data_IF_837160981322
#
_entry.id   IF_837160981322
#
_cell.length_a   1.000
_cell.length_b   1.000
_cell.length_c   1.000
_cell.angle_alpha   90.00
_cell.angle_beta   90.00
_cell.angle_gamma   90.00
#
_symmetry.space_group_name_H-M   'P 1'
#
loop_
_entity.id
_entity.type
_entity.pdbx_description
1 polymer ?
#
# COMPACT_ATOMS: atom_id res chain seq x y z
N UNK A 1 -17.00 11.56 -7.08
CA UNK A 1 -17.33 10.51 -8.45
C UNK A 1 -16.19 9.60 -8.39
N UNK A 2 -16.15 8.57 -8.48
CA UNK A 2 -14.23 7.63 -9.18
C UNK A 2 -14.39 7.67 -10.64
N UNK A 3 -12.94 8.10 -11.00
CA UNK A 3 -12.78 8.98 -12.13
C UNK A 3 -13.14 7.73 -12.92
N UNK A 4 -13.93 7.37 -13.98
CA UNK A 4 -13.38 6.34 -14.72
C UNK A 4 -12.70 6.29 -15.94
N UNK A 5 -11.48 5.22 -15.63
CA UNK A 5 -10.33 5.23 -16.75
C UNK A 5 -10.51 5.53 -17.62
N UNK A 6 -9.75 6.49 -18.75
CA UNK A 6 -9.99 6.77 -19.95
C UNK A 6 -9.85 5.32 -20.80
N UNK A 7 -11.00 5.24 -22.08
CA UNK A 7 -10.54 4.18 -22.06
C UNK A 7 -9.37 3.72 -23.41
N UNK A 8 -9.00 4.91 -23.27
CA UNK A 8 -7.42 4.67 -24.12
C UNK A 8 -6.26 5.16 -23.67
N UNK A 9 -6.48 4.52 -22.29
CA UNK A 9 -5.18 4.54 -21.24
C UNK A 9 -4.51 3.89 -21.63
N UNK A 10 -3.28 3.64 -21.91
CA UNK A 10 -2.37 2.46 -21.84
C UNK A 10 -1.96 1.55 -20.63
N UNK A 11 -2.98 1.10 -19.81
CA UNK A 11 -3.11 0.55 -18.38
C UNK A 11 -1.68 -0.71 -18.04
N UNK A 12 -0.76 -1.26 -19.10
CA UNK A 12 0.23 -1.66 -19.74
C UNK A 12 1.62 -0.86 -19.09
N UNK A 13 1.55 0.45 -19.94
CA UNK A 13 2.72 1.12 -20.02
C UNK A 13 2.71 1.66 -18.72
N UNK A 14 1.19 2.37 -17.74
CA UNK A 14 0.93 2.98 -16.53
C UNK A 14 1.58 1.94 -15.46
N UNK A 15 1.47 0.57 -15.68
CA UNK A 15 1.50 -0.71 -14.95
C UNK A 15 3.59 -0.70 -14.90
N UNK A 16 4.02 -0.50 -15.73
CA UNK A 16 5.34 -0.75 -15.98
C UNK A 16 5.95 0.40 -15.48
N UNK A 17 5.69 1.77 -15.48
CA UNK A 17 6.27 3.10 -15.20
C UNK A 17 6.08 2.98 -13.65
N UNK A 18 4.60 2.47 -12.85
CA UNK A 18 4.91 2.34 -11.63
C UNK A 18 5.73 1.03 -10.99
N UNK A 19 5.95 0.08 -11.37
CA UNK A 19 6.87 -0.85 -11.38
C UNK A 19 8.59 -0.29 -11.09
N UNK A 20 8.77 0.33 -12.20
CA UNK A 20 10.14 1.42 -12.44
C UNK A 20 10.52 1.96 -11.47
N UNK A 21 9.21 3.22 -11.28
CA UNK A 21 9.54 4.24 -9.97
C UNK A 21 9.35 3.03 -8.61
N UNK A 22 8.58 2.50 -8.24
CA UNK A 22 8.91 1.80 -7.18
C UNK A 22 9.89 1.35 -6.85
N UNK A 23 10.16 0.22 -7.60
CA UNK A 23 11.75 0.02 -7.72
C UNK A 23 12.99 0.63 -7.69
N UNK A 24 12.69 1.73 -8.65
CA UNK A 24 13.65 2.77 -8.09
C UNK A 24 13.92 3.37 -5.97
N UNK A 25 12.74 3.70 -6.19
CA UNK A 25 12.31 3.89 -4.37
C UNK A 25 12.88 2.50 -3.51
N UNK A 26 12.76 1.31 -4.24
CA UNK A 26 13.25 0.46 -3.76
C UNK A 26 14.76 0.24 -3.25
N UNK A 27 15.36 0.54 -4.10
CA UNK A 27 16.90 0.42 -4.86
C UNK A 27 17.77 1.64 -3.98
N UNK A 28 17.24 3.32 -4.44
CA UNK A 28 17.68 4.23 -3.86
C UNK A 28 16.50 5.39 -3.38
N UNK A 29 16.31 4.97 -1.56
CA UNK A 29 14.97 5.78 -1.50
C UNK A 29 15.57 7.00 -0.93
N UNK A 30 16.81 7.83 -1.45
CA UNK A 30 17.44 8.81 -1.28
C UNK A 30 17.53 9.78 -2.57
N UNK A 31 16.90 8.72 -3.14
CA UNK A 31 17.20 9.36 -5.09
C UNK A 31 15.54 10.66 -5.33
N UNK A 32 15.83 11.43 -6.32
CA UNK A 32 14.95 12.75 -6.47
C UNK A 32 13.41 12.08 -7.03
N UNK A 33 12.37 12.14 -6.32
CA UNK A 33 11.25 11.45 -6.54
C UNK A 33 10.09 12.95 -6.72
N UNK A 34 8.76 13.10 -7.09
CA UNK A 34 7.83 14.13 -7.00
C UNK A 34 7.10 13.66 -5.63
N UNK A 35 7.57 12.98 -4.85
CA UNK A 35 6.82 12.59 -3.87
C UNK A 35 7.26 12.22 -2.63
N UNK A 36 6.75 13.04 -0.97
CA UNK A 36 7.12 12.98 -0.32
C UNK A 36 7.50 11.36 0.62
N UNK A 37 8.91 11.54 1.17
CA UNK A 37 8.98 9.90 1.48
C UNK A 37 9.69 9.89 3.13
N UNK A 38 9.67 8.89 3.88
CA UNK A 38 10.80 8.62 4.93
C UNK A 38 9.87 8.93 6.44
N UNK A 39 10.40 8.81 7.12
CA UNK A 39 9.79 8.39 8.45
C UNK A 39 9.85 10.09 9.21
N UNK A 40 10.51 11.04 8.76
CA UNK A 40 10.09 11.94 9.53
C UNK A 40 8.62 12.81 8.46
N UNK A 41 8.80 12.30 7.25
CA UNK A 41 7.28 12.79 6.66
C UNK A 41 6.13 12.17 7.07
N UNK A 42 6.69 10.63 7.53
CA UNK A 42 5.51 9.87 8.25
C UNK A 42 5.06 10.23 9.42
N UNK A 43 5.79 10.72 10.44
CA UNK A 43 5.56 11.31 11.48
C UNK A 43 5.16 12.80 11.83
N UNK A 44 5.32 13.45 10.77
CA UNK A 44 5.14 14.86 10.90
C UNK A 44 4.38 15.54 10.00
N UNK A 45 4.08 14.96 9.02
CA UNK A 45 2.56 15.08 7.98
C UNK A 45 1.65 14.17 8.20
N UNK A 46 1.89 13.04 8.72
CA UNK A 46 1.01 11.89 7.90
C UNK A 46 0.39 11.39 9.72
N UNK A 47 0.81 11.58 10.78
CA UNK A 47 0.53 11.67 12.41
C UNK A 47 0.85 9.88 12.12
N UNK A 48 1.94 9.15 12.18
CA UNK A 48 2.49 8.26 12.67
C UNK A 48 2.94 8.31 14.04
N UNK A 49 3.36 7.62 14.78
CA UNK A 49 4.10 7.40 16.00
C UNK A 49 5.51 7.48 16.05
N UNK A 50 6.31 8.14 15.82
CA UNK A 50 7.38 8.31 16.08
C UNK A 50 8.14 7.18 16.76
N UNK A 51 7.82 6.49 17.94
CA UNK A 51 7.97 5.59 18.63
C UNK A 51 8.01 4.37 17.94
N UNK A 52 6.82 4.15 17.66
CA UNK A 52 6.70 2.39 16.85
C UNK A 52 7.44 2.95 15.24
N UNK A 53 7.41 3.82 14.80
CA UNK A 53 8.56 3.95 13.45
C UNK A 53 9.95 3.58 13.94
N UNK A 54 10.25 4.35 15.36
CA UNK A 54 11.54 3.51 15.59
C UNK A 54 11.87 2.27 16.02
N UNK A 55 10.28 1.25 15.84
CA UNK A 55 10.87 -0.25 16.37
C UNK A 55 11.76 -0.86 14.89
N UNK A 56 11.23 -0.28 13.10
CA UNK A 56 11.21 -0.44 12.52
C UNK A 56 13.04 -0.44 11.35
N UNK A 57 13.07 -1.40 11.16
CA UNK A 57 14.50 -1.14 10.22
C UNK A 57 14.31 0.33 9.37
N UNK A 58 15.80 1.09 9.46
CA UNK A 58 15.63 2.23 8.53
C UNK A 58 15.49 1.85 6.86
N UNK A 59 15.95 0.42 6.86
CA UNK A 59 15.57 0.40 5.25
C UNK A 59 14.04 -0.01 4.99
N UNK A 60 13.00 0.08 5.85
CA UNK A 60 11.27 -0.01 5.95
C UNK A 60 11.04 1.79 5.22
N UNK A 61 11.56 2.21 6.75
CA UNK A 61 10.87 3.82 6.60
C UNK A 61 11.09 4.56 5.95
N UNK A 62 12.79 4.82 5.42
CA UNK A 62 13.06 5.33 4.15
C UNK A 62 12.11 5.47 3.05
N UNK A 63 11.75 4.13 2.48
CA UNK A 63 11.04 3.85 1.58
C UNK A 63 9.21 4.08 1.09
N UNK A 64 8.91 4.55 2.47
CA UNK A 64 7.66 4.49 2.70
C UNK A 64 7.12 5.75 2.36
N UNK A 65 5.96 5.64 1.27
CA UNK A 65 5.93 6.88 0.26
C UNK A 65 4.07 7.14 0.55
N UNK A 66 3.76 6.73 1.63
CA UNK A 66 2.43 6.72 2.05
C UNK A 66 1.69 8.17 1.85
N UNK A 67 0.36 8.50 2.02
CA UNK A 67 -0.25 9.74 1.78
C UNK A 67 -1.54 9.79 2.45
N UNK A 68 -1.40 8.85 3.77
CA UNK A 68 -1.72 9.16 4.89
C UNK A 68 -1.20 8.18 5.72
N UNK A 69 -2.18 7.64 6.85
CA UNK A 69 -1.92 6.92 8.22
C UNK A 69 -3.14 6.00 8.25
N UNK A 70 -3.21 4.83 7.39
CA UNK A 70 -4.57 4.17 7.74
C UNK A 70 -4.97 3.20 8.96
N UNK A 71 -3.55 3.41 9.87
CA UNK A 71 -3.90 3.02 11.41
C UNK A 71 -4.56 3.77 12.24
N UNK A 72 -4.35 5.24 12.09
CA UNK A 72 -5.41 6.22 12.74
C UNK A 72 -6.93 6.20 13.12
N UNK A 73 -7.17 5.00 11.65
CA UNK A 73 -8.63 4.93 11.29
C UNK A 73 -9.42 4.40 12.51
N UNK A 74 -8.93 3.29 13.11
CA UNK A 74 -9.37 2.23 13.81
C UNK A 74 -8.39 1.64 14.23
N UNK A 75 -8.13 1.07 16.05
CA UNK A 75 -7.16 0.01 16.08
C UNK A 75 -7.50 -1.12 15.61
N UNK A 76 -6.38 -2.53 15.22
CA UNK A 76 -6.29 -3.44 14.58
C UNK A 76 -6.90 -4.51 15.78
N UNK A 77 -7.91 -5.55 15.45
CA UNK A 77 -7.42 -6.44 16.33
C UNK A 77 -6.86 -7.67 16.78
N UNK A 78 -6.53 -7.23 18.17
CA UNK A 78 -5.08 -8.70 18.31
C UNK A 78 -5.99 -10.19 17.63
N UNK A 79 -4.88 -10.53 17.00
CA UNK A 79 -4.92 -12.27 16.55
C UNK A 79 -6.21 -11.60 15.13
N UNK A 80 -6.27 -10.51 14.39
CA UNK A 80 -6.55 -10.21 13.19
C UNK A 80 -6.06 -10.84 12.13
N UNK A 81 -6.28 -11.26 10.86
CA UNK A 81 -5.93 -11.14 9.59
C UNK A 81 -6.02 -10.19 9.25
N UNK A 82 -5.18 -9.45 8.44
CA UNK A 82 -4.93 -7.99 7.57
C UNK A 82 -4.33 -8.03 6.77
N UNK A 83 -4.86 -7.80 5.78
CA UNK A 83 -3.90 -7.24 4.69
C UNK A 83 -3.88 -6.01 3.89
N UNK A 84 -2.33 -5.96 3.61
CA UNK A 84 -1.77 -4.29 2.90
C UNK A 84 -2.26 -4.64 1.68
N UNK A 85 -2.75 -3.49 1.02
CA UNK A 85 -2.70 -3.58 -0.68
C UNK A 85 -1.63 -2.54 -1.34
N UNK A 86 -0.95 -2.77 -1.95
CA UNK A 86 0.26 -2.26 -1.93
C UNK A 86 1.22 -1.94 -1.26
N UNK A 87 1.58 -2.93 -0.14
CA UNK A 87 2.55 -2.88 0.70
C UNK A 87 3.80 -2.74 1.08
N UNK A 88 4.70 -1.94 -0.09
CA UNK A 88 5.80 -1.31 -0.76
C UNK A 88 6.40 -2.02 -0.19
N UNK A 89 7.89 -1.22 0.38
CA UNK A 89 8.97 -2.10 1.56
C UNK A 89 8.31 -2.37 2.71
N UNK A 90 7.03 -2.23 3.08
CA UNK A 90 6.46 -2.96 3.91
C UNK A 90 5.96 -2.43 5.51
N UNK A 91 6.14 -0.76 5.75
CA UNK A 91 6.19 -0.02 6.66
C UNK A 91 4.33 -0.48 7.19
N UNK A 92 3.49 0.04 6.71
CA UNK A 92 2.45 -0.33 7.61
C UNK A 92 1.99 -2.09 7.45
N UNK A 93 2.68 -2.70 6.28
CA UNK A 93 2.61 -4.30 7.05
C UNK A 93 2.91 -4.60 7.82
N UNK A 94 4.51 -3.96 8.56
CA UNK A 94 5.33 -4.52 9.58
C UNK A 94 4.41 -3.77 11.24
N UNK A 95 3.65 -2.49 11.04
CA UNK A 95 3.16 -1.80 11.64
C UNK A 95 1.78 -3.28 12.04
N UNK A 96 0.66 -3.30 10.95
CA UNK A 96 -0.11 -4.12 11.16
C UNK A 96 0.15 -5.63 11.89
N UNK A 97 1.07 -5.96 11.12
CA UNK A 97 1.44 -7.45 12.30
C UNK A 97 2.12 -7.02 13.65
N UNK A 98 3.20 -5.58 14.01
CA UNK A 98 3.08 -5.76 15.51
C UNK A 98 1.45 -5.49 16.38
N UNK A 99 0.80 -4.85 15.56
CA UNK A 99 -0.41 -4.54 15.99
C UNK A 99 -1.64 -5.96 16.57
N UNK A 100 -1.31 -6.97 15.11
CA UNK A 100 -2.32 -8.05 15.58
C UNK A 100 -1.48 -8.76 16.41
N UNK A 101 -0.27 -8.81 16.71
CA UNK A 101 0.59 -9.48 17.70
C UNK A 101 0.69 -11.07 16.85
N UNK A 102 1.23 -11.87 17.77
CA UNK A 102 1.87 -13.27 17.08
C UNK A 102 0.62 -14.07 16.77
N UNK A 103 -0.37 -14.00 17.30
CA UNK A 103 -1.82 -14.77 16.91
C UNK A 103 -2.62 -14.55 15.79
N UNK A 104 -2.15 -13.33 15.36
CA UNK A 104 -2.85 -12.55 14.00
C UNK A 104 -2.06 -12.93 12.59
N UNK A 105 -2.29 -12.41 11.53
CA UNK A 105 -1.17 -12.62 10.01
C UNK A 105 -1.36 -11.55 9.63
N UNK A 106 -0.56 -11.20 9.38
CA UNK A 106 -0.43 -9.36 8.43
C UNK A 106 0.24 -10.36 6.79
N UNK A 107 -0.22 -9.61 5.93
CA UNK A 107 -0.29 -10.08 4.57
C UNK A 107 0.05 -8.89 3.21
N UNK A 108 0.96 -8.48 2.94
CA UNK A 108 1.29 -7.86 2.54
C UNK A 108 1.31 -8.51 0.95
N UNK A 109 0.65 -7.21 -0.35
CA UNK A 109 0.31 -7.76 -1.35
C UNK A 109 1.20 -6.04 -2.25
N UNK A 110 1.52 -6.62 -3.24
CA UNK A 110 2.47 -5.76 -3.92
C UNK A 110 2.77 -6.29 -5.42
N UNK A 111 3.02 -5.32 -6.25
CA UNK A 111 3.44 -5.90 -8.14
C UNK A 111 4.52 -5.75 -8.53
N UNK A 112 5.31 -4.71 -7.26
CA UNK A 112 6.98 -4.85 -7.87
C UNK A 112 7.92 -5.57 -6.70
N UNK A 113 8.81 -6.48 -7.51
CA UNK A 113 9.62 -7.40 -6.58
C UNK A 113 10.06 -7.06 -6.15
N UNK A 114 11.54 -5.77 -5.78
CA UNK A 114 12.05 -5.14 -5.50
C UNK A 114 11.69 -4.59 -3.96
N UNK A 115 10.55 -4.13 -4.24
CA UNK A 115 9.43 -3.86 -2.77
C UNK A 115 8.87 -5.00 -1.96
N UNK A 116 8.23 -5.96 -2.68
CA UNK A 116 8.44 -7.31 -1.88
C UNK A 116 9.53 -8.12 -1.36
N UNK A 117 10.73 -7.82 -1.90
CA UNK A 117 12.12 -8.40 -1.05
C UNK A 117 12.56 -7.70 -0.18
N UNK A 118 12.41 -6.21 -0.38
CA UNK A 118 12.46 -5.59 0.60
C UNK A 118 11.40 -5.54 2.03
N UNK A 119 10.36 -5.66 1.45
CA UNK A 119 9.30 -5.97 3.19
C UNK A 119 9.68 -7.33 3.43
N UNK A 120 9.96 -8.50 3.06
CA UNK A 120 10.47 -9.57 3.42
C UNK A 120 11.51 -10.17 3.78
N UNK A 121 12.72 -9.14 3.76
CA UNK A 121 13.79 -9.34 4.48
C UNK A 121 13.55 -8.43 5.64
N UNK A 122 13.06 -7.41 5.86
CA UNK A 122 12.60 -7.10 7.11
C UNK A 122 11.75 -7.32 8.05
N UNK A 123 10.73 -8.04 7.28
CA UNK A 123 9.82 -8.56 8.21
C UNK A 123 10.52 -10.02 9.15
N UNK A 124 11.60 -10.54 8.63
CA UNK A 124 12.37 -11.57 8.50
C UNK A 124 13.55 -11.29 9.76
N UNK A 125 13.61 -10.12 9.42
CA UNK A 125 15.35 -9.18 10.50
C UNK A 125 14.36 -8.82 11.77
N UNK A 126 12.57 -8.51 11.75
CA UNK A 126 12.03 -8.10 13.05
C UNK A 126 11.45 -9.66 13.79
N UNK A 127 11.79 -10.85 13.19
CA UNK A 127 11.36 -12.00 13.49
C UNK A 127 9.57 -11.82 13.51
N UNK A 128 9.21 -10.94 12.85
CA UNK A 128 7.38 -11.43 12.36
C UNK A 128 7.39 -12.63 12.07
N UNK A 129 7.29 -13.65 12.01
CA UNK A 129 7.21 -15.13 11.52
C UNK A 129 5.86 -15.37 10.86
N UNK A 130 4.47 -14.38 11.16
CA UNK A 130 3.02 -14.10 11.23
C UNK A 130 3.14 -12.91 9.85
N UNK A 131 4.07 -12.36 9.27
CA UNK A 131 3.87 -11.57 7.70
C UNK A 131 4.04 -12.42 6.68
N UNK A 132 3.32 -12.46 5.95
CA UNK A 132 3.46 -13.18 4.34
C UNK A 132 3.70 -11.92 3.17
N UNK A 133 4.91 -11.88 2.06
CA UNK A 133 4.44 -11.08 0.95
C UNK A 133 4.28 -11.65 0.01
N UNK A 134 3.10 -11.29 -1.19
CA UNK A 134 2.85 -12.66 -1.78
C UNK A 134 2.74 -11.13 -3.02
N UNK A 135 3.04 -11.61 -4.45
CA UNK A 135 2.82 -11.15 -5.77
C UNK A 135 1.42 -10.79 -5.88
N UNK A 136 1.09 -9.29 -6.49
CA UNK A 136 -0.66 -9.71 -7.11
C UNK A 136 -0.49 -8.09 -7.11
N UNK A 137 -1.57 -7.81 -7.73
CA UNK A 137 -2.41 -6.18 -7.87
C UNK A 137 -3.81 -6.59 -7.30
N UNK A 138 -4.15 -5.00 -7.11
CA UNK A 138 -5.60 -4.97 -6.77
C UNK A 138 -6.40 -5.44 -7.02
N UNK A 139 -6.53 -5.22 -8.33
CA UNK A 139 -7.32 -5.83 -8.87
C UNK A 139 -7.78 -7.45 -9.24
N UNK A 140 -6.57 -8.10 -8.84
CA UNK A 140 -6.89 -9.60 -8.40
C UNK A 140 -5.67 -9.83 -7.41
N UNK A 141 -6.61 -10.04 -6.35
CA UNK A 141 -5.78 -10.25 -4.94
C UNK A 141 -5.42 -11.50 -4.91
N UNK A 142 -4.35 -12.21 -4.38
CA UNK A 142 -3.96 -13.50 -4.63
C UNK A 142 -4.29 -14.26 -2.73
N UNK A 143 -5.47 -13.97 -2.63
CA UNK A 143 -5.75 -14.02 -1.32
C UNK A 143 -7.71 -14.76 -1.41
N UNK A 144 -8.05 -15.24 -0.49
CA UNK A 144 -9.39 -16.14 -0.21
C UNK A 144 -10.01 -15.73 -0.05
N UNK A 145 -11.17 -15.88 -0.74
CA UNK A 145 -12.28 -14.58 0.15
C UNK A 145 -12.93 -15.20 1.23
N UNK A 146 -13.21 -13.68 2.03
CA UNK A 146 -14.22 -14.00 3.20
C UNK A 146 -13.24 -14.42 4.53
N UNK A 147 -11.71 -14.58 4.18
CA UNK A 147 -10.74 -14.82 5.03
C UNK A 147 -9.96 -13.94 5.20
N UNK A 148 -10.20 -12.13 5.30
CA UNK A 148 -9.68 -11.21 5.75
C UNK A 148 -10.33 -10.52 6.68
N UNK A 149 -10.13 -10.06 8.06
CA UNK A 149 -11.03 -9.36 8.93
C UNK A 149 -11.00 -7.53 8.64
N UNK A 150 -9.14 -7.25 8.08
CA UNK A 150 -9.39 -5.96 7.95
C UNK A 150 -8.15 -5.63 6.74
N UNK A 151 -8.43 -4.60 5.90
CA UNK A 151 -7.86 -4.42 4.67
C UNK A 151 -6.85 -3.26 4.88
N UNK A 152 -6.09 -2.90 4.67
CA UNK A 152 -5.54 -1.84 4.44
C UNK A 152 -4.95 -1.43 2.99
N UNK A 153 -4.62 -0.18 3.19
CA UNK A 153 -3.99 0.51 1.72
C UNK A 153 -3.61 2.12 1.43
N UNK A 154 -2.61 2.30 1.30
CA UNK A 154 -1.95 4.06 1.55
C UNK A 154 -1.50 4.20 0.17
N UNK A 155 -2.12 5.31 -0.59
CA UNK A 155 -1.71 5.49 -1.96
C UNK A 155 -1.94 4.58 -3.06
N UNK A 156 -2.42 3.97 -3.18
CA UNK A 156 -2.07 2.69 -4.01
C UNK A 156 -3.75 2.99 -4.85
N UNK A 157 -4.89 2.94 -4.29
CA UNK A 157 -6.18 2.88 -5.58
C UNK A 157 -6.08 4.62 -6.12
N UNK A 158 -5.62 5.24 -5.93
CA UNK A 158 -5.41 6.62 -7.12
C UNK A 158 -4.88 5.76 -8.21
N UNK A 159 -3.74 4.83 -8.12
CA UNK A 159 -2.83 4.03 -9.17
C UNK A 159 -3.78 3.48 -10.22
N UNK A 160 -4.45 2.94 -9.41
CA UNK A 160 -5.11 1.14 -9.73
C UNK A 160 -6.34 2.03 -10.95
N UNK A 161 -6.36 2.06 -12.50
CA UNK A 161 -7.31 2.68 -13.52
C UNK A 161 -8.73 2.15 -13.48
N UNK A 162 -8.75 0.58 -12.98
CA UNK A 162 -10.06 -0.34 -12.52
C UNK A 162 -10.52 -0.39 -10.94
N UNK A 163 -10.32 1.04 -11.16
CA UNK A 163 -10.95 1.08 -9.52
C UNK A 163 -12.10 0.20 -8.91
N UNK A 164 -13.03 0.01 -9.70
CA UNK A 164 -14.26 -0.61 -9.42
C UNK A 164 -14.00 -2.29 -9.33
N UNK A 165 -13.01 -3.07 -9.82
CA UNK A 165 -12.32 -4.52 -9.76
C UNK A 165 -11.63 -4.27 -8.73
N UNK A 166 -10.69 -2.88 -7.97
CA UNK A 166 -10.02 -3.18 -6.87
C UNK A 166 -10.86 -3.34 -5.49
N UNK A 167 -11.76 -2.64 -6.04
CA UNK A 167 -13.24 -2.01 -4.88
C UNK A 167 -13.94 -3.64 -4.26
N UNK A 168 -13.93 -4.68 -5.96
CA UNK A 168 -14.93 -6.26 -5.71
C UNK A 168 -13.71 -7.02 -4.90
N UNK A 169 -12.67 -6.98 -5.62
CA UNK A 169 -11.80 -7.50 -4.88
C UNK A 169 -11.66 -7.32 -3.39
N UNK A 170 -11.69 -6.17 -2.58
CA UNK A 170 -11.71 -6.09 -1.49
C UNK A 170 -12.47 -6.25 -0.87
N UNK A 171 -14.14 -6.57 -1.35
CA UNK A 171 -15.24 -6.73 -0.89
C UNK A 171 -14.74 -8.18 -1.02
N UNK A 172 -14.69 -8.69 -1.84
CA UNK A 172 -14.34 -10.38 -1.92
C UNK A 172 -13.69 -11.32 -0.84
N UNK A 173 -12.40 -10.40 -0.28
CA UNK A 173 -11.55 -11.17 0.48
C UNK A 173 -12.19 -10.52 1.80
N UNK A 174 -12.83 -10.00 2.15
CA UNK A 174 -13.18 -9.33 3.35
C UNK A 174 -14.42 -10.37 3.88
N UNK A 175 -14.26 -11.08 5.34
CA UNK A 175 -15.03 -11.47 5.92
C UNK A 175 -16.63 -10.56 6.08
N UNK A 176 -17.17 -10.91 6.30
CA UNK A 176 -18.72 -10.61 6.99
C UNK A 176 -18.52 -9.63 8.33
N UNK A 177 -18.34 -8.13 8.13
CA UNK A 177 -18.33 -7.64 8.89
C UNK A 177 -16.63 -7.24 9.10
N UNK A 178 -16.27 -7.87 8.41
CA UNK A 178 -14.49 -7.21 8.10
C UNK A 178 -14.96 -5.65 7.65
N UNK A 179 -13.67 -4.90 7.73
CA UNK A 179 -13.19 -3.63 7.11
C UNK A 179 -12.64 -3.13 6.78
N UNK A 180 -12.19 -1.49 5.89
CA UNK A 180 -11.17 -0.88 5.11
C UNK A 180 -10.91 -0.28 6.26
N UNK A 181 -9.45 0.39 6.21
CA UNK A 181 -8.65 1.35 6.32
C UNK A 181 -7.99 1.99 5.30
N UNK A 182 -8.22 3.07 4.79
CA UNK A 182 -7.65 3.13 3.28
C UNK A 182 -7.02 4.81 3.79
N UNK A 183 -6.23 4.97 3.10
CA UNK A 183 -5.49 6.42 2.84
C UNK A 183 -5.49 6.63 1.76
N UNK A 184 -5.72 7.95 1.08
CA UNK A 184 -5.65 7.76 -0.05
C UNK A 184 -6.32 9.07 -1.46
N UNK A 185 -5.69 9.52 -2.14
CA UNK A 185 -5.90 10.88 -2.98
C UNK A 185 -6.93 10.66 -3.65
N UNK A 186 -7.83 12.19 -3.75
CA UNK A 186 -8.95 12.01 -4.06
C UNK A 186 -9.09 13.49 -4.43
N UNK A 187 -9.22 13.84 -5.64
CA UNK A 187 -8.90 15.00 -6.64
C UNK A 187 -10.84 16.06 -6.66
N UNK A 188 -10.57 16.55 -5.50
CA UNK A 188 -11.42 17.96 -5.25
C UNK A 188 -11.92 18.78 -6.73
N UNK A 189 -11.34 18.43 -7.89
CA UNK A 189 -11.97 18.66 -9.40
C UNK A 189 -12.32 17.75 -10.39
N UNK A 190 -12.67 17.86 -11.16
CA UNK A 190 -12.34 16.97 -12.60
C UNK A 190 -11.19 17.62 -13.27
N UNK A 191 -10.48 16.19 -13.37
CA UNK A 191 -9.65 16.94 -14.62
C UNK A 191 -9.78 17.10 -15.65
N UNK A 192 -9.26 17.51 -16.60
CA UNK A 192 -9.45 17.96 -18.06
C UNK A 192 -8.33 16.19 -18.57
N UNK A 193 -9.27 15.99 -19.57
CA UNK A 193 -8.91 14.75 -20.92
C UNK A 193 -7.94 14.49 -21.09
N UNK A 194 -7.18 15.44 -20.86
CA UNK A 194 -5.49 15.51 -21.49
C UNK A 194 -5.28 15.06 -20.26
N UNK A 195 -5.30 15.47 -19.60
CA UNK A 195 -4.80 15.15 -17.90
C UNK A 195 -4.81 14.02 -17.44
N UNK A 196 -6.16 13.24 -17.76
CA UNK A 196 -6.50 12.03 -17.36
C UNK A 196 -5.13 10.50 -18.22
N UNK A 197 -4.57 10.98 -19.01
CA UNK A 197 -4.29 10.48 -20.28
C UNK A 197 -2.87 10.43 -19.96
N UNK A 198 -2.52 11.47 -19.21
CA UNK A 198 -0.86 11.72 -18.95
C UNK A 198 -0.50 10.34 -17.97
N UNK A 199 0.19 10.13 -18.54
CA UNK A 199 1.26 8.84 -17.56
C UNK A 199 1.82 9.33 -16.31
N UNK A 200 2.36 10.55 -16.90
CA UNK A 200 3.10 11.22 -15.78
C UNK A 200 2.91 11.54 -14.25
N UNK A 201 1.16 12.32 -14.76
CA UNK A 201 0.59 12.83 -13.57
C UNK A 201 -0.21 11.57 -13.25
N UNK A 202 -0.31 10.48 -13.56
CA UNK A 202 -0.72 9.06 -12.53
C UNK A 202 0.03 9.21 -12.02
N UNK A 203 1.59 8.53 -11.62
CA UNK A 203 2.64 8.83 -11.13
C UNK A 203 3.61 9.61 -9.97
N UNK A 204 3.29 10.93 -10.09
CA UNK A 204 3.82 12.16 -9.78
C UNK A 204 2.79 12.54 -9.09
#
# INVERSE_FOLDING_TARGET
MAIACPIDLDTLKLSAEIQSIYARVAEDPSGEFHFHRGPEYAARRLNYDAAELSQLPGTVTESFAGVGNPHAIAPLPTGATVVDIGCGAGMDLLLAAFHVGPRGRAIGVDMTDAMRDRARRDATACGLVHVEVREGEATALPIEAESVDVVISNGVLNLVPEKRAAVAEIQRVLKPGGRVQIADIVLGVELPEDARRDIDLWTG
#
